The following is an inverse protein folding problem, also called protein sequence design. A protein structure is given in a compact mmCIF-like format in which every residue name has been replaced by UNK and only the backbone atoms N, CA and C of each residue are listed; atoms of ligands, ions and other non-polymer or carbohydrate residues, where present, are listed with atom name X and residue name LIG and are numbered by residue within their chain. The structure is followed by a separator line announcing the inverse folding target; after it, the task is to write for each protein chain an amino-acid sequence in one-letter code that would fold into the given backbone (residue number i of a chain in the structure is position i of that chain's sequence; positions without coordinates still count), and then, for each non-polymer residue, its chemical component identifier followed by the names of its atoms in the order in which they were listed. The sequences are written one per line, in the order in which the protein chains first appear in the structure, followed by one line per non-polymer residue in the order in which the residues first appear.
data_IF_332960384365
#
_entry.id   IF_332960384365
#
_cell.length_a   1.000
_cell.length_b   1.000
_cell.length_c   1.000
_cell.angle_alpha   90.00
_cell.angle_beta   90.00
_cell.angle_gamma   90.00
#
_symmetry.space_group_name_H-M   'P 1'
#
loop_
_entity.id
_entity.type
_entity.pdbx_description
1 polymer ?
#
# COMPACT_ATOMS: atom_id res chain seq x y z
N UNK A 1 9.17 -9.19 -4.59
CA UNK A 1 7.72 -8.38 -5.18
C UNK A 1 7.39 -10.21 -5.96
N UNK A 2 8.44 -10.45 -7.07
CA UNK A 2 7.94 -11.46 -8.41
C UNK A 2 7.84 -12.72 -7.18
N UNK A 3 8.15 -12.79 -6.34
CA UNK A 3 8.09 -14.46 -5.81
C UNK A 3 7.54 -14.27 -5.00
N UNK A 4 6.97 -13.36 -4.29
CA UNK A 4 5.82 -13.54 -3.18
C UNK A 4 4.44 -12.98 -3.86
N UNK A 5 4.59 -12.45 -4.52
CA UNK A 5 3.22 -11.61 -5.65
C UNK A 5 2.91 -12.74 -6.69
N UNK A 6 3.83 -13.60 -7.27
CA UNK A 6 3.96 -13.81 -8.69
C UNK A 6 3.70 -12.68 -9.82
N UNK A 7 4.89 -11.70 -9.41
CA UNK A 7 4.03 -10.12 -10.07
C UNK A 7 5.23 -9.82 -10.80
N UNK A 8 5.91 -10.19 -11.75
CA UNK A 8 7.43 -9.87 -12.37
C UNK A 8 7.43 -8.77 -13.01
N UNK A 9 6.49 -8.13 -13.71
CA UNK A 9 6.18 -6.72 -14.25
C UNK A 9 6.34 -5.66 -12.96
N UNK A 10 5.46 -5.89 -12.31
CA UNK A 10 5.64 -4.64 -11.10
C UNK A 10 6.93 -4.50 -10.05
N UNK A 11 7.48 -5.57 -10.16
CA UNK A 11 8.59 -5.88 -9.49
C UNK A 11 9.45 -5.07 -10.01
N UNK A 12 9.34 -4.81 -11.64
CA UNK A 12 10.52 -4.53 -12.37
C UNK A 12 10.33 -2.53 -11.94
N UNK A 13 8.96 -2.70 -12.21
CA UNK A 13 8.35 -1.10 -12.53
C UNK A 13 8.65 -0.64 -10.97
N UNK A 14 8.32 -1.18 -10.17
CA UNK A 14 8.54 -0.74 -8.22
C UNK A 14 9.85 -0.55 -7.86
N UNK A 15 11.09 -1.31 -8.94
CA UNK A 15 12.50 -1.38 -8.59
C UNK A 15 12.62 0.09 -9.55
N UNK A 16 12.20 0.36 -10.42
CA UNK A 16 12.69 1.80 -11.22
C UNK A 16 11.88 2.73 -10.14
N UNK A 17 10.52 2.64 -10.06
CA UNK A 17 10.09 3.75 -9.54
C UNK A 17 10.04 4.80 -8.49
N UNK A 18 10.44 3.25 -7.24
CA UNK A 18 10.44 3.76 -5.99
C UNK A 18 12.01 3.43 -5.68
N UNK A 19 13.03 2.37 -6.30
CA UNK A 19 13.85 2.08 -5.41
C UNK A 19 15.39 2.90 -6.07
N UNK A 20 15.38 2.91 -7.37
CA UNK A 20 16.39 2.81 -8.51
C UNK A 20 16.44 4.45 -8.82
N UNK A 21 17.19 5.40 -8.67
CA UNK A 21 17.46 6.94 -9.28
C UNK A 21 17.73 7.20 -10.43
N UNK A 22 18.88 6.13 -10.95
CA UNK A 22 19.57 6.17 -12.10
C UNK A 22 19.17 4.53 -13.31
N UNK A 23 18.50 4.66 -14.57
CA UNK A 23 18.50 3.58 -15.08
C UNK A 23 19.58 2.93 -16.29
N UNK A 24 20.33 2.32 -15.98
CA UNK A 24 21.09 1.95 -17.36
C UNK A 24 20.38 1.16 -17.96
N UNK A 25 20.89 0.60 -19.46
CA UNK A 25 20.17 -0.36 -20.22
C UNK A 25 20.80 -1.67 -19.80
N UNK A 26 22.00 -1.58 -18.87
CA UNK A 26 22.47 -2.70 -18.92
C UNK A 26 21.94 -3.13 -17.12
N UNK A 27 21.71 -2.62 -16.96
CA UNK A 27 20.22 -2.70 -15.34
C UNK A 27 19.06 -3.34 -15.75
N UNK A 28 18.45 -3.51 -16.72
CA UNK A 28 17.37 -3.85 -16.33
C UNK A 28 17.41 -5.44 -17.19
N UNK A 29 18.31 -5.77 -17.58
CA UNK A 29 18.56 -7.54 -17.91
C UNK A 29 18.51 -7.62 -17.10
N UNK A 30 19.03 -7.93 -16.28
CA UNK A 30 19.48 -8.90 -15.00
C UNK A 30 18.30 -8.53 -14.38
N UNK A 31 17.28 -7.20 -14.34
CA UNK A 31 16.63 -7.09 -13.41
C UNK A 31 15.02 -8.01 -14.20
N UNK A 32 15.51 -8.45 -15.33
CA UNK A 32 14.13 -9.04 -15.76
C UNK A 32 14.14 -10.33 -15.50
N UNK A 33 15.77 -10.63 -15.61
CA UNK A 33 16.07 -12.41 -15.54
C UNK A 33 16.01 -12.85 -13.99
N UNK A 34 16.15 -11.96 -12.93
CA UNK A 34 16.18 -12.09 -11.57
C UNK A 34 14.66 -12.01 -11.44
N UNK A 35 13.80 -11.32 -11.71
CA UNK A 35 11.82 -11.34 -11.54
C UNK A 35 11.44 -12.18 -12.30
N UNK A 36 11.98 -12.46 -13.41
CA UNK A 36 11.32 -13.83 -14.01
C UNK A 36 11.59 -15.19 -13.46
N UNK A 37 12.87 -15.49 -13.05
CA UNK A 37 13.49 -16.23 -12.08
C UNK A 37 13.05 -16.80 -11.24
N UNK A 38 12.24 -15.74 -10.12
CA UNK A 38 11.86 -15.71 -8.93
C UNK A 38 10.48 -15.90 -9.16
N UNK A 39 9.71 -15.47 -10.23
CA UNK A 39 8.46 -16.08 -10.77
C UNK A 39 8.30 -17.24 -11.03
N UNK A 40 8.75 -18.29 -11.86
CA UNK A 40 9.11 -19.33 -12.42
C UNK A 40 9.36 -20.36 -10.98
N UNK A 41 10.19 -19.88 -9.97
CA UNK A 41 10.08 -20.54 -8.96
C UNK A 41 9.25 -20.69 -7.79
N UNK A 42 8.41 -19.27 -7.90
CA UNK A 42 7.07 -19.49 -7.12
C UNK A 42 6.24 -20.14 -7.52
N UNK A 43 5.88 -20.29 -8.94
CA UNK A 43 4.82 -20.86 -9.74
C UNK A 43 5.33 -22.25 -9.16
N UNK A 44 6.73 -23.03 -9.74
CA UNK A 44 7.10 -24.69 -9.39
C UNK A 44 6.37 -24.86 -7.68
N UNK A 45 6.50 -23.80 -7.13
CA UNK A 45 6.59 -24.42 -5.33
C UNK A 45 4.94 -24.37 -5.56
N UNK A 46 4.37 -23.37 -5.84
CA UNK A 46 3.04 -22.64 -5.20
C UNK A 46 1.94 -22.54 -6.28
N UNK A 47 2.15 -23.26 -7.04
CA UNK A 47 0.92 -23.87 -8.01
C UNK A 47 1.13 -22.05 -9.28
N UNK A 48 -0.19 -22.46 -10.53
CA UNK A 48 0.11 -21.26 -11.34
C UNK A 48 -0.82 -20.21 -10.83
N UNK A 49 -2.14 -20.53 -10.03
CA UNK A 49 -2.72 -19.67 -9.65
C UNK A 49 -2.25 -18.03 -9.32
N UNK A 50 -2.87 -17.28 -9.28
CA UNK A 50 -3.30 -15.81 -9.29
C UNK A 50 -3.91 -15.91 -7.36
N UNK A 51 -3.30 -14.66 -7.13
CA UNK A 51 -3.73 -14.71 -5.46
C UNK A 51 -4.30 -14.32 -5.67
N UNK A 52 -5.09 -13.53 -5.81
CA UNK A 52 -6.50 -12.60 -6.33
C UNK A 52 -7.31 -12.95 -7.49
N UNK A 53 -7.95 -13.86 -7.63
CA UNK A 53 -8.71 -14.51 -8.52
C UNK A 53 -10.07 -13.47 -9.17
N UNK A 54 -10.20 -12.66 -10.36
CA UNK A 54 -10.88 -11.21 -11.00
C UNK A 54 -10.84 -12.26 -12.36
N UNK A 55 -12.55 -12.25 -12.39
CA UNK A 55 -13.41 -11.83 -13.71
C UNK A 55 -13.90 -10.80 -14.07
N UNK A 56 -13.13 -10.58 -14.89
CA UNK A 56 -13.98 -8.92 -15.89
C UNK A 56 -14.84 -9.24 -15.86
N UNK A 57 -15.82 -8.49 -15.14
CA UNK A 57 -17.89 -9.06 -14.68
C UNK A 57 -18.05 -7.80 -16.08
N UNK A 58 -17.23 -6.65 -16.15
CA UNK A 58 -17.64 -5.87 -16.89
C UNK A 58 -16.89 -5.05 -17.76
N UNK A 59 -16.81 -4.44 -19.02
CA UNK A 59 -16.06 -3.87 -19.56
C UNK A 59 -15.78 -2.34 -19.04
N UNK A 60 -14.52 -1.53 -19.35
CA UNK A 60 -14.46 -0.19 -19.30
C UNK A 60 -15.57 0.83 -20.22
N UNK A 61 -16.31 1.79 -19.41
CA UNK A 61 -17.48 2.54 -19.69
C UNK A 61 -17.08 4.10 -19.41
N UNK A 62 -16.86 4.70 -20.57
CA UNK A 62 -17.10 6.30 -20.41
C UNK A 62 -17.72 7.03 -19.96
N UNK A 63 -18.58 6.36 -19.46
CA UNK A 63 -19.50 7.37 -18.01
C UNK A 63 -19.07 7.04 -17.13
N UNK A 64 -18.74 6.11 -16.29
CA UNK A 64 -18.03 5.91 -15.52
C UNK A 64 -16.65 6.71 -14.43
N UNK A 65 -16.24 7.37 -15.51
CA UNK A 65 -15.19 7.61 -15.79
C UNK A 65 -15.06 9.13 -13.92
N UNK A 66 -16.28 9.48 -13.92
CA UNK A 66 -16.54 10.83 -12.93
C UNK A 66 -16.38 9.94 -11.55
N UNK A 67 -16.75 8.65 -11.44
CA UNK A 67 -17.03 8.04 -10.35
C UNK A 67 -15.23 6.88 -9.97
N UNK A 68 -14.64 7.05 -10.83
CA UNK A 68 -13.20 6.47 -10.80
C UNK A 68 -12.12 7.63 -10.13
N UNK A 69 -12.91 8.89 -11.00
CA UNK A 69 -11.98 10.26 -10.48
C UNK A 69 -12.46 10.59 -9.31
N UNK A 70 -13.12 10.33 -8.71
CA UNK A 70 -13.98 10.52 -6.67
C UNK A 70 -13.60 9.17 -6.35
N UNK A 71 -13.35 8.09 -6.70
CA UNK A 71 -12.61 7.29 -6.09
C UNK A 71 -11.16 6.96 -6.13
N UNK A 72 -10.71 8.12 -6.63
CA UNK A 72 -8.89 8.24 -6.98
C UNK A 72 -8.41 9.31 -5.99
N UNK A 73 -9.32 10.14 -5.68
CA UNK A 73 -9.70 11.38 -4.90
C UNK A 73 -9.57 11.24 -3.40
N UNK A 74 -10.58 10.32 -3.12
CA UNK A 74 -10.48 9.77 -1.63
C UNK A 74 -9.45 8.75 -1.53
N UNK A 75 -9.21 7.88 -2.34
CA UNK A 75 -8.39 7.10 -1.77
C UNK A 75 -6.70 7.87 -1.80
N UNK A 76 -6.94 8.98 -2.62
CA UNK A 76 -5.70 10.18 -1.79
C UNK A 76 -5.46 10.03 -0.47
N UNK A 77 -6.78 10.76 -0.42
CA UNK A 77 -6.77 11.89 1.07
C UNK A 77 -6.77 10.52 1.80
N UNK A 78 -7.24 9.47 1.75
CA UNK A 78 -6.94 8.07 2.75
C UNK A 78 -5.60 7.58 2.85
N UNK A 79 -4.94 7.68 1.73
CA UNK A 79 -3.30 7.24 1.95
C UNK A 79 -2.51 8.47 2.58
N UNK A 80 -3.45 9.85 2.58
CA UNK A 80 -2.61 10.53 3.69
C UNK A 80 -3.01 10.44 4.74
N UNK A 81 -4.10 9.96 5.33
CA UNK A 81 -4.86 9.51 6.74
C UNK A 81 -3.69 8.13 6.97
N UNK A 82 -3.68 7.16 6.13
CA UNK A 82 -2.77 6.18 6.77
C UNK A 82 -1.10 6.36 7.05
N UNK A 83 -0.33 7.27 6.34
CA UNK A 83 0.90 7.75 6.44
C UNK A 83 0.77 8.82 7.83
N UNK A 84 -0.28 9.20 8.00
CA UNK A 84 0.07 10.55 9.20
C UNK A 84 -0.36 9.44 10.50
N UNK A 85 -1.26 8.83 10.32
CA UNK A 85 -1.08 7.66 11.59
C UNK A 85 0.21 6.80 11.31
N UNK A 86 0.29 6.00 10.88
CA UNK A 86 1.55 5.33 10.79
C UNK A 86 2.55 5.77 10.80
N UNK A 87 2.97 6.86 11.15
CA UNK A 87 4.47 7.63 11.48
C UNK A 87 3.71 7.80 12.78
N UNK A 88 2.59 8.50 13.10
CA UNK A 88 2.34 9.07 14.33
C UNK A 88 2.49 7.41 15.62
N UNK A 89 1.94 6.76 15.13
CA UNK A 89 1.80 5.00 16.00
C UNK A 89 3.07 4.78 16.06
N UNK A 90 4.19 4.93 14.90
CA UNK A 90 5.66 3.97 15.01
C UNK A 90 6.24 5.26 16.57
N UNK A 91 5.99 6.80 15.91
CA UNK A 91 6.60 7.76 16.92
C UNK A 91 6.44 7.11 18.18
N UNK A 92 5.15 6.97 18.67
CA UNK A 92 4.43 6.63 20.10
C UNK A 92 5.17 5.58 20.34
N UNK A 93 5.34 4.01 19.85
CA UNK A 93 6.17 2.92 20.21
C UNK A 93 7.80 3.14 20.33
N UNK A 94 7.88 3.74 19.65
CA UNK A 94 9.84 4.40 19.45
C UNK A 94 9.88 5.04 21.31
N UNK A 95 9.01 5.74 21.98
CA UNK A 95 8.52 6.13 23.25
C UNK A 95 8.72 4.73 24.45
N UNK A 96 8.33 4.04 24.37
CA UNK A 96 8.38 2.87 24.62
C UNK A 96 9.39 2.12 24.58
N UNK A 97 10.45 1.87 25.59
CA UNK A 97 11.44 1.55 25.19
C UNK A 97 11.58 -0.15 25.86
N UNK A 98 10.96 0.08 26.98
CA UNK A 98 10.63 -1.90 27.13
C UNK A 98 9.64 -2.52 26.59
N UNK A 99 10.21 -3.62 25.82
CA UNK A 99 9.72 -4.49 24.73
C UNK A 99 8.20 -5.41 25.85
N UNK A 100 8.38 -5.82 26.30
CA UNK A 100 7.65 -6.06 27.16
C UNK A 100 6.26 -5.14 27.53
N UNK A 101 6.16 -4.57 27.42
CA UNK A 101 5.41 -3.07 27.82
C UNK A 101 4.37 -2.66 26.33
N UNK A 102 5.55 -2.81 25.47
CA UNK A 102 5.38 -2.40 23.76
C UNK A 102 3.99 -3.87 23.27
N UNK A 103 4.76 -4.89 23.99
CA UNK A 103 3.80 -6.28 23.34
C UNK A 103 2.77 -6.34 23.80
N UNK A 104 2.32 -5.66 25.51
CA UNK A 104 1.46 -5.85 25.94
C UNK A 104 0.26 -4.67 25.44
N UNK A 105 0.74 -3.88 25.18
CA UNK A 105 -0.16 -2.66 24.44
C UNK A 105 -0.41 -2.99 23.10
N UNK A 106 0.20 -3.54 22.32
CA UNK A 106 0.30 -3.73 20.72
C UNK A 106 -0.94 -4.89 21.30
N UNK A 107 -0.73 -5.89 21.70
CA UNK A 107 -1.27 -7.22 21.72
C UNK A 107 -2.85 -6.85 22.06
N UNK A 108 -3.32 -5.94 23.53
CA UNK A 108 -4.39 -5.69 24.07
C UNK A 108 -5.02 -4.96 22.86
N UNK A 109 -4.25 -4.16 22.54
CA UNK A 109 -5.44 -2.76 21.49
C UNK A 109 -5.50 -3.69 20.15
N UNK A 110 -4.76 -4.29 19.72
CA UNK A 110 -5.03 -5.04 18.45
C UNK A 110 -6.21 -6.24 19.08
N UNK A 111 -6.16 -7.11 19.70
CA UNK A 111 -6.80 -8.07 20.59
C UNK A 111 -8.35 -6.96 20.57
N UNK A 112 -8.50 -5.90 21.03
CA UNK A 112 -9.91 -5.54 21.47
C UNK A 112 -10.55 -5.07 19.58
N UNK A 113 -9.61 -4.61 18.98
CA UNK A 113 -9.91 -4.01 17.38
C UNK A 113 -10.72 -5.49 16.95
N UNK A 114 -9.74 -6.69 17.13
CA UNK A 114 -10.48 -7.88 16.29
C UNK A 114 -11.25 -8.26 17.00
N UNK A 115 -11.57 -8.34 18.34
CA UNK A 115 -12.95 -8.46 18.60
C UNK A 115 -14.43 -7.37 18.50
N UNK A 116 -13.67 -6.16 18.36
CA UNK A 116 -14.78 -5.50 17.75
C UNK A 116 -15.20 -5.75 16.73
N UNK A 117 -14.19 -6.26 15.63
CA UNK A 117 -14.36 -5.93 14.01
C UNK A 117 -12.80 -7.49 13.73
N UNK A 118 -14.01 -8.75 13.93
CA UNK A 118 -12.98 -9.81 13.26
C UNK A 118 -12.47 -9.86 11.76
N UNK A 119 -13.62 -9.24 11.17
CA UNK A 119 -12.37 -8.60 9.48
C UNK A 119 -11.56 -8.46 9.68
N UNK A 120 -10.61 -7.90 10.22
CA UNK A 120 -9.12 -6.82 10.47
C UNK A 120 -8.58 -8.37 10.84
N UNK A 121 -8.79 -9.22 11.45
CA UNK A 121 -7.83 -10.65 11.33
C UNK A 121 -6.99 -11.15 10.09
N UNK A 122 -5.84 -10.98 10.88
CA UNK A 122 -4.61 -11.27 9.18
C UNK A 122 -4.58 -10.53 8.46
N UNK A 123 -3.67 -10.84 7.15
CA UNK A 123 -3.46 -9.83 6.27
C UNK A 123 -4.42 -9.30 5.60
N UNK A 124 -5.39 -9.93 5.40
CA UNK A 124 -6.75 -9.54 4.88
C UNK A 124 -7.38 -10.45 3.66
N UNK A 125 -6.24 -11.79 3.10
CA UNK A 125 -7.00 -12.36 1.90
C UNK A 125 -8.04 -11.97 1.65
N UNK A 126 -8.95 -13.04 2.82
CA UNK A 126 -10.14 -13.36 1.82
C UNK A 126 -11.27 -12.51 2.53
N UNK A 127 -10.67 -11.25 2.90
CA UNK A 127 -11.51 -9.84 3.00
C UNK A 127 -11.75 -9.46 1.72
N UNK A 128 -10.18 -9.20 0.93
CA UNK A 128 -10.05 -8.54 -0.31
C UNK A 128 -10.58 -9.75 -1.10
N UNK A 129 -10.37 -11.38 -1.38
CA UNK A 129 -10.96 -12.15 -2.51
C UNK A 129 -12.84 -11.80 -2.16
N UNK A 130 -13.22 -11.70 -1.01
CA UNK A 130 -14.77 -11.46 -1.31
C UNK A 130 -14.93 -10.13 -1.36
N UNK A 131 -14.44 -9.02 -1.50
CA UNK A 131 -14.25 -8.05 -1.95
C UNK A 131 -14.19 -7.32 -3.38
N UNK A 132 -13.27 -8.23 -3.96
CA UNK A 132 -13.01 -8.26 -5.74
C UNK A 132 -14.63 -9.40 -6.15
N UNK A 133 -15.09 -10.11 -5.29
CA UNK A 133 -15.98 -10.87 -5.74
C UNK A 133 -17.59 -10.32 -5.82
N UNK A 134 -17.21 -8.83 -4.93
CA UNK A 134 -18.17 -8.08 -4.88
C UNK A 134 -19.22 -8.57 -3.55
N UNK A 135 -18.72 -9.34 -3.08
CA UNK A 135 -19.45 -9.45 -1.41
C UNK A 135 -18.88 -8.77 -0.36
N UNK A 136 -20.01 -8.51 0.61
CA UNK A 136 -19.60 -7.71 1.67
C UNK A 136 -19.77 -8.66 3.08
N UNK A 137 -20.59 -10.31 2.83
CA UNK A 137 -21.16 -10.87 4.31
C UNK A 137 -19.90 -10.89 5.00
N UNK A 138 -18.56 -10.67 4.89
CA UNK A 138 -17.14 -10.76 5.50
C UNK A 138 -17.47 -9.71 7.16
N UNK A 139 -18.15 -8.49 6.80
CA UNK A 139 -18.11 -7.21 7.61
C UNK A 139 -19.35 -7.73 8.91
N UNK A 140 -20.23 -9.11 8.66
CA UNK A 140 -21.33 -9.86 9.81
C UNK A 140 -20.82 -10.86 10.28
N UNK A 141 -19.44 -11.35 9.75
CA UNK A 141 -19.16 -12.80 10.32
C UNK A 141 -18.58 -12.76 11.49
N UNK A 142 -19.07 -13.65 12.32
CA UNK A 142 -18.31 -13.47 13.76
C UNK A 142 -18.70 -11.95 14.58
N UNK A 143 -19.63 -11.27 13.54
CA UNK A 143 -19.04 -10.34 14.29
C UNK A 143 -20.58 -9.69 15.29
N UNK A 144 -20.41 -8.68 16.43
CA UNK A 144 -21.38 -8.26 16.90
C UNK A 144 -23.02 -7.78 16.37
N UNK A 145 -22.63 -7.53 14.81
CA UNK A 145 -23.88 -6.34 14.36
C UNK A 145 -24.78 -7.33 13.21
N UNK A 146 -24.57 -8.80 13.59
CA UNK A 146 -24.93 -9.60 12.75
C UNK A 146 -26.33 -10.08 12.02
N UNK A 147 -27.56 -9.05 13.73
CA UNK A 147 -28.09 -8.70 13.41
C UNK A 147 -28.76 -7.65 12.33
N UNK A 148 -28.27 -6.73 12.06
CA UNK A 148 -27.83 -5.92 11.30
C UNK A 148 -27.80 -5.61 9.76
N UNK A 149 -27.62 -7.08 9.63
CA UNK A 149 -27.04 -6.54 7.85
C UNK A 149 -28.13 -6.37 6.75
N UNK A 150 -29.08 -6.25 6.97
CA UNK A 150 -30.21 -5.35 6.53
C UNK A 150 -30.17 -3.99 6.34
N UNK A 151 -29.65 -3.34 7.48
CA UNK A 151 -29.84 -1.87 7.29
C UNK A 151 -28.11 -1.33 6.73
N UNK A 152 -28.16 -0.65 5.40
CA UNK A 152 -27.76 0.06 4.40
C UNK A 152 -26.66 0.90 5.53
N UNK A 153 -27.02 2.03 6.57
CA UNK A 153 -26.28 2.65 7.22
C UNK A 153 -25.89 2.13 8.01
N UNK A 154 -25.96 0.49 8.49
CA UNK A 154 -24.65 0.30 9.53
C UNK A 154 -23.60 -0.40 9.01
N UNK A 155 -23.90 -0.86 6.93
CA UNK A 155 -23.36 -1.65 6.36
C UNK A 155 -21.80 -0.26 5.92
N UNK A 156 -22.67 0.29 5.47
CA UNK A 156 -21.71 1.81 5.49
C UNK A 156 -20.92 2.23 6.49
N UNK A 157 -21.40 2.51 7.98
CA UNK A 157 -20.59 2.88 9.15
C UNK A 157 -19.34 1.35 9.23
N UNK A 158 -19.81 0.40 9.00
CA UNK A 158 -18.93 -1.02 9.28
C UNK A 158 -17.92 -0.26 8.19
N UNK A 159 -18.10 -0.59 6.91
CA UNK A 159 -17.24 -0.40 5.97
C UNK A 159 -16.49 1.17 6.67
N UNK A 160 -16.73 1.95 6.76
CA UNK A 160 -16.12 3.33 6.99
C UNK A 160 -15.18 3.07 8.40
N UNK A 161 -15.48 2.36 9.73
CA UNK A 161 -14.91 1.86 10.27
C UNK A 161 -14.21 0.98 10.19
N UNK A 162 -14.04 -0.40 9.29
CA UNK A 162 -13.06 -1.02 9.31
C UNK A 162 -12.17 -0.47 7.65
N UNK A 163 -12.14 0.25 7.16
CA UNK A 163 -11.27 1.03 6.68
C UNK A 163 -10.23 2.07 7.46
N UNK A 164 -11.06 2.91 8.21
CA UNK A 164 -10.16 3.57 9.39
C UNK A 164 -9.67 2.68 10.35
N UNK A 165 -10.17 1.89 10.75
CA UNK A 165 -9.49 0.90 12.14
C UNK A 165 -8.16 0.05 11.34
N UNK A 166 -8.29 -0.43 10.23
CA UNK A 166 -7.30 -1.21 9.84
C UNK A 166 -6.12 -0.20 9.76
N UNK A 167 -5.85 0.43 9.28
CA UNK A 167 -4.60 1.46 9.67
C UNK A 167 -4.28 1.45 10.55
N UNK A 168 -5.04 1.58 12.08
CA UNK A 168 -4.71 1.91 13.26
C UNK A 168 -3.88 0.43 13.43
N UNK A 169 -4.82 -0.62 13.11
CA UNK A 169 -4.36 -2.47 13.49
C UNK A 169 -3.00 -2.33 12.68
N UNK A 170 -2.89 -1.97 11.18
CA UNK A 170 -1.37 -2.29 11.11
C UNK A 170 -0.44 -1.73 11.25
N UNK A 171 -0.30 -0.55 11.97
CA UNK A 171 0.10 0.30 12.16
C UNK A 171 0.59 0.43 13.64
N UNK A 172 -0.16 -0.28 14.38
CA UNK A 172 -0.19 -0.75 15.99
C UNK A 172 0.86 -2.02 15.92
N UNK A 173 0.51 -2.91 15.00
CA UNK A 173 0.89 -4.15 14.82
C UNK A 173 2.55 -4.06 14.60
N UNK A 174 2.97 -3.25 13.84
CA UNK A 174 4.29 -2.71 12.90
C UNK A 174 4.73 -2.14 14.13
N UNK A 175 3.71 -1.03 14.81
CA UNK A 175 4.83 0.18 15.36
C UNK A 175 5.09 -1.05 17.29
N UNK A 176 4.46 -2.14 17.41
CA UNK A 176 4.45 -2.76 18.78
C UNK A 176 6.37 -3.97 18.23
N UNK A 177 6.35 -4.22 16.92
CA UNK A 177 7.60 -4.76 17.00
C UNK A 177 6.79 -5.90 15.94
N UNK A 178 5.83 -6.02 15.48
CA UNK A 178 5.70 -6.78 14.90
C UNK A 178 6.85 -6.59 13.27
N UNK A 179 6.74 -8.22 12.32
CA UNK A 179 7.18 -7.72 11.14
C UNK A 179 6.02 -8.20 10.02
N UNK A 180 6.41 -6.72 9.29
CA UNK A 180 5.66 -6.91 8.03
C UNK A 180 5.33 -5.49 7.10
N UNK A 181 5.00 -5.55 5.82
CA UNK A 181 4.67 -4.40 5.11
C UNK A 181 3.61 -3.69 5.09
N UNK A 182 3.61 -2.36 4.16
CA UNK A 182 2.72 -1.78 4.00
C UNK A 182 1.38 -2.05 2.90
N UNK A 183 1.87 -2.66 2.41
CA UNK A 183 1.29 -3.37 0.63
C UNK A 183 -0.25 -4.32 1.04
N UNK A 184 0.14 -4.96 1.78
CA UNK A 184 -1.48 -5.91 2.29
C UNK A 184 -2.18 -5.32 2.89
N UNK A 185 -2.08 -4.31 4.32
CA UNK A 185 -3.05 -3.16 4.55
C UNK A 185 -3.01 -2.30 3.58
N UNK A 186 -2.19 -1.84 2.72
CA UNK A 186 -3.15 -0.56 1.27
C UNK A 186 -4.32 -1.74 0.44
N UNK A 187 -3.89 -2.95 0.32
CA UNK A 187 -4.72 -3.26 -0.95
C UNK A 187 -5.88 -3.40 -0.71
N UNK A 188 -6.32 -4.10 1.11
CA UNK A 188 -7.22 -4.15 2.39
C UNK A 188 -8.20 -3.30 1.93
N UNK A 189 -7.72 -1.44 2.34
CA UNK A 189 -8.36 -0.74 2.38
C UNK A 189 -8.60 -0.37 0.96
N UNK A 190 -7.85 -0.42 -0.42
CA UNK A 190 -8.50 0.07 -1.32
C UNK A 190 -9.43 -0.37 -1.67
N UNK A 191 -9.68 -2.05 -1.52
CA UNK A 191 -10.47 -3.38 -2.06
C UNK A 191 -11.84 -2.42 -1.66
N UNK A 192 -11.76 -2.53 -0.11
CA UNK A 192 -13.02 -1.61 0.47
C UNK A 192 -13.58 -0.69 0.50
N UNK A 193 -12.81 0.03 0.13
CA UNK A 193 -13.08 2.04 -0.49
C UNK A 193 -13.92 1.69 -1.52
N UNK A 194 -13.14 1.19 -2.56
CA UNK A 194 -13.96 1.08 -3.73
C UNK A 194 -14.81 0.26 -3.79
N UNK A 195 -15.21 -1.38 -2.87
CA UNK A 195 -16.59 -1.48 -2.68
C UNK A 195 -17.67 -0.91 -2.16
N UNK A 196 -16.67 -0.35 -0.82
CA UNK A 196 -18.26 1.09 -0.26
C UNK A 196 -18.74 2.02 -1.24
N UNK A 197 -17.54 2.62 -2.38
CA UNK A 197 -18.28 3.70 -3.06
C UNK A 197 -19.27 3.05 -4.07
N UNK A 198 -19.02 1.85 -4.48
CA UNK A 198 -19.87 0.96 -5.48
C UNK A 198 -21.27 0.83 -4.58
N UNK A 199 -20.72 0.57 -3.66
CA UNK A 199 -21.68 0.23 -2.29
C UNK A 199 -23.15 1.22 -2.08
N UNK A 200 -22.97 2.45 -2.50
CA UNK A 200 -23.03 3.88 -2.02
C UNK A 200 -23.69 4.10 -3.55
N UNK A 201 -23.06 4.40 -4.51
CA UNK A 201 -23.51 4.79 -5.89
C UNK A 201 -24.92 3.89 -6.40
N UNK A 202 -24.60 2.33 -6.01
CA UNK A 202 -25.81 1.09 -6.24
C UNK A 202 -26.85 1.54 -5.61
N UNK A 203 -26.63 1.88 -4.04
CA UNK A 203 -27.79 1.54 -3.01
C UNK A 203 -28.62 3.11 -3.88
N UNK A 204 -27.72 4.10 -4.03
CA UNK A 204 -28.80 5.64 -4.14
C UNK A 204 -29.13 5.19 -5.21
N UNK A 205 -29.21 4.72 -6.13
CA UNK A 205 -29.78 4.45 -7.79
C UNK A 205 -29.11 5.55 -8.62
N UNK A 206 -28.04 6.02 -8.09
CA UNK A 206 -27.07 6.97 -8.94
C UNK A 206 -26.50 6.45 -10.42
N UNK A 207 -25.99 5.79 -10.55
CA UNK A 207 -25.52 4.45 -11.63
C UNK A 207 -25.26 3.06 -11.01
N UNK A 208 -25.97 1.81 -11.80
CA UNK A 208 -25.04 0.79 -11.71
C UNK A 208 -23.84 0.31 -11.77
N UNK A 209 -22.77 0.51 -10.96
CA UNK A 209 -21.76 -0.12 -10.90
C UNK A 209 -20.99 -1.02 -10.40
N UNK A 210 -19.99 -1.93 -11.13
CA UNK A 210 -19.71 -3.04 -10.88
C UNK A 210 -18.60 -3.30 -9.46
N UNK A 211 -18.91 -3.55 -8.82
CA UNK A 211 -18.75 -4.09 -7.27
C UNK A 211 -17.50 -4.68 -7.47
N UNK A 212 -16.99 -5.79 -8.07
CA UNK A 212 -15.44 -5.98 -8.52
C UNK A 212 -14.66 -4.91 -9.17
N UNK A 213 -15.04 -4.67 -9.93
CA UNK A 213 -14.67 -3.29 -10.83
C UNK A 213 -13.60 -2.53 -9.95
N UNK A 214 -14.45 -1.51 -8.94
CA UNK A 214 -14.50 -0.95 -8.18
C UNK A 214 -13.61 -1.29 -6.95
N UNK A 215 -13.97 -2.21 -6.72
CA UNK A 215 -12.90 -3.15 -5.13
C UNK A 215 -11.18 -3.39 -5.79
N UNK A 216 -11.25 -3.31 -6.98
CA UNK A 216 -9.67 -3.51 -7.91
C UNK A 216 -8.85 -2.39 -7.93
N UNK A 217 -9.92 -1.71 -8.91
CA UNK A 217 -9.53 -0.09 -8.81
C UNK A 217 -9.00 0.76 -7.86
N UNK A 218 -9.81 0.79 -6.67
CA UNK A 218 -9.20 1.01 -5.62
C UNK A 218 -8.35 0.48 -4.62
N UNK A 219 -7.82 -0.89 -5.15
CA UNK A 219 -6.38 -1.32 -4.94
C UNK A 219 -5.33 -1.02 -5.03
N UNK A 220 -5.48 -0.52 -6.59
CA UNK A 220 -4.35 0.33 -6.87
C UNK A 220 -4.41 1.72 -6.44
N UNK A 221 -4.92 2.27 -6.56
CA UNK A 221 -5.34 3.90 -6.43
C UNK A 221 -4.53 4.04 -4.86
N UNK A 222 -5.00 2.95 -3.79
CA UNK A 222 -4.65 2.61 -2.59
C UNK A 222 -3.05 3.01 -2.24
N UNK A 223 -2.00 1.78 -3.36
CA UNK A 223 -0.83 1.56 -3.52
C UNK A 223 -0.19 3.11 -4.05
N UNK A 224 -1.22 3.17 -5.31
CA UNK A 224 -0.71 5.04 -5.82
C UNK A 224 -0.40 5.64 -4.95
N UNK A 225 -1.21 6.31 -3.97
CA UNK A 225 -1.09 7.19 -3.15
C UNK A 225 -0.10 7.18 -1.76
N UNK A 226 -0.11 5.53 -1.14
CA UNK A 226 0.92 5.64 -0.38
C UNK A 226 2.59 5.35 -0.55
N UNK A 227 2.25 4.57 -1.63
CA UNK A 227 3.76 4.46 -2.17
C UNK A 227 4.31 5.84 -3.10
N UNK A 228 3.71 6.44 -3.73
CA UNK A 228 3.59 7.50 -4.67
C UNK A 228 4.75 6.80 -5.71
N UNK A 229 3.85 5.97 -6.29
CA UNK A 229 4.47 5.03 -7.54
C UNK A 229 3.22 4.66 -8.25
N UNK A 230 2.66 5.28 -9.29
CA UNK A 230 1.23 5.21 -9.79
C UNK A 230 1.73 4.25 -10.86
N UNK A 231 2.64 3.80 -11.38
CA UNK A 231 2.93 2.90 -12.77
C UNK A 231 3.43 1.10 -12.06
N UNK A 232 3.35 1.49 -10.82
CA UNK A 232 3.74 -0.16 -10.15
C UNK A 232 2.29 -0.39 -9.55
N UNK A 233 1.74 0.84 -8.83
CA UNK A 233 0.30 0.07 -8.54
C UNK A 233 -0.52 -0.25 -9.76
N UNK A 234 0.01 0.07 -11.22
CA UNK A 234 -1.15 -0.30 -12.33
C UNK A 234 -0.67 -1.26 -12.98
N UNK A 235 0.50 -2.34 -12.86
CA UNK A 235 1.02 -2.92 -12.73
C UNK A 235 0.92 -4.34 -11.81
N UNK A 236 0.60 -3.80 -10.89
CA UNK A 236 0.95 -4.90 -8.94
C UNK A 236 -0.52 -5.31 -9.72
N UNK A 237 -1.32 -4.37 -10.06
CA UNK A 237 -2.91 -5.13 -9.96
C UNK A 237 -3.37 -6.00 -10.90
N UNK A 238 -2.53 -5.46 -11.91
CA UNK A 238 -2.59 -6.41 -13.44
C UNK A 238 -2.38 -7.80 -13.08
N UNK A 239 -1.12 -7.91 -12.73
CA UNK A 239 -0.45 -9.00 -12.26
C UNK A 239 -0.97 -9.82 -11.11
N UNK A 240 -1.47 -9.33 -10.10
CA UNK A 240 -2.24 -9.92 -8.99
C UNK A 240 -3.56 -10.38 -9.52
N UNK A 241 -4.91 -9.58 -10.48
CA UNK A 241 -5.63 -9.68 -10.85
C UNK A 241 -5.80 -10.57 -11.91
N UNK A 242 -4.77 -11.28 -12.61
CA UNK A 242 -4.47 -12.01 -13.94
C UNK A 242 -5.22 -11.02 -15.19
N UNK A 243 -5.24 -10.43 -15.49
CA UNK A 243 -5.90 -9.53 -16.23
C UNK A 243 -6.14 -7.92 -16.46
N UNK A 244 -5.31 -7.25 -17.53
CA UNK A 244 -5.27 -5.87 -17.77
C UNK A 244 -6.37 -5.14 -18.18
N UNK A 245 -7.57 -5.66 -18.11
CA UNK A 245 -8.75 -5.06 -18.30
C UNK A 245 -9.30 -3.94 -17.68
N UNK A 246 -8.81 -3.69 -16.72
CA UNK A 246 -9.09 -2.57 -16.32
C UNK A 246 -7.77 -1.54 -15.79
N UNK A 247 -6.46 -1.45 -17.11
CA UNK A 247 -6.03 -0.84 -17.20
C UNK A 247 -6.50 0.72 -17.13
N UNK A 248 -7.10 1.32 -17.80
CA UNK A 248 -7.71 2.72 -18.42
C UNK A 248 -8.12 2.78 -16.85
N UNK A 249 -9.01 2.50 -15.89
CA UNK A 249 -9.51 3.04 -14.84
C UNK A 249 -8.15 3.06 -13.63
N UNK A 250 -7.57 2.00 -13.72
CA UNK A 250 -6.33 2.06 -12.64
C UNK A 250 -5.49 3.45 -13.23
N UNK A 251 -5.04 3.66 -14.28
CA UNK A 251 -4.34 4.75 -14.26
C UNK A 251 -5.04 6.04 -14.32
N UNK A 252 -6.32 6.26 -14.35
CA UNK A 252 -6.82 7.53 -14.02
C UNK A 252 -6.90 7.32 -12.04
N UNK A 253 -7.45 6.64 -11.52
CA UNK A 253 -7.09 6.42 -9.84
C UNK A 253 -6.15 6.49 -9.36
N UNK A 254 -4.90 5.83 -9.74
CA UNK A 254 -3.55 5.72 -9.40
C UNK A 254 -3.08 7.20 -9.26
N UNK A 255 -3.30 7.81 -10.72
CA UNK A 255 -2.63 9.20 -10.74
C UNK A 255 -3.46 10.28 -10.06
N UNK A 256 -4.46 10.08 -10.28
CA UNK A 256 -4.94 11.08 -9.10
C UNK A 256 -5.23 11.03 -7.71
N UNK A 257 -4.80 9.58 -7.25
CA UNK A 257 -4.37 9.07 -5.74
C UNK A 257 -3.61 9.59 -5.85
N UNK A 258 -2.14 9.72 -6.18
CA UNK A 258 -1.15 9.84 -6.18
C UNK A 258 -1.02 11.27 -6.13
N UNK A 259 -1.81 12.52 -7.28
CA UNK A 259 -1.77 13.63 -6.99
C UNK A 259 -2.19 14.71 -5.63
N UNK A 260 -2.79 13.68 -5.44
CA UNK A 260 -3.96 14.35 -4.31
C UNK A 260 -2.86 14.02 -3.21
N UNK A 261 -2.68 12.69 -2.88
CA UNK A 261 -1.36 12.68 -1.57
C UNK A 261 -0.25 13.32 -1.54
N UNK A 262 0.15 14.06 -3.03
CA UNK A 262 1.24 14.88 -3.09
C UNK A 262 1.18 16.17 -2.50
N UNK A 263 -0.26 16.76 -2.72
CA UNK A 263 -0.58 18.05 -2.63
C UNK A 263 -0.17 18.20 -0.92
N UNK A 264 -0.52 17.15 0.22
CA UNK A 264 -0.56 17.10 1.65
C UNK A 264 0.85 16.71 1.85
N UNK A 265 1.39 15.79 1.39
CA UNK A 265 2.58 14.81 1.59
C UNK A 265 3.56 14.91 0.76
N UNK A 266 4.22 15.89 0.41
CA UNK A 266 5.31 15.83 -0.68
C UNK A 266 6.73 14.94 -0.67
N UNK A 267 6.31 14.24 0.21
CA UNK A 267 7.07 12.25 0.35
C UNK A 267 6.77 11.26 0.64
N UNK A 268 6.94 10.04 0.01
CA UNK A 268 6.35 9.21 0.26
C UNK A 268 6.90 8.57 1.71
N UNK A 269 6.01 7.53 2.19
CA UNK A 269 5.89 6.45 3.52
C UNK A 269 7.87 6.01 3.49
N UNK A 270 8.14 5.71 2.20
CA UNK A 270 9.09 4.81 2.55
C UNK A 270 10.70 6.54 2.37
N UNK A 271 10.30 7.33 1.48
CA UNK A 271 11.14 8.18 1.86
C UNK A 271 11.22 8.74 2.91
N UNK A 272 10.23 8.80 3.76
CA UNK A 272 10.23 9.35 5.09
C UNK A 272 10.84 8.61 5.99
N UNK A 273 10.69 7.59 5.81
CA UNK A 273 11.36 6.55 6.97
C UNK A 273 13.10 6.79 6.25
N UNK A 274 13.56 6.64 5.66
CA UNK A 274 14.73 6.25 5.13
C UNK A 274 15.20 7.72 5.76
N UNK A 275 14.96 9.21 5.79
CA UNK A 275 14.86 10.11 6.34
C UNK A 275 15.26 10.46 7.91
N UNK A 276 14.09 9.82 8.40
CA UNK A 276 14.30 9.48 10.03
C UNK A 276 15.22 9.01 10.10
N UNK A 277 15.80 7.95 9.42
CA UNK A 277 16.80 6.45 9.62
C UNK A 277 18.24 7.80 9.41
N UNK A 278 18.06 8.85 8.88
CA UNK A 278 19.26 9.52 8.07
C UNK A 278 19.91 8.25 6.81
N UNK A 279 19.06 7.73 6.35
CA UNK A 279 20.01 6.83 4.98
C UNK A 279 19.07 7.41 3.88
N UNK A 280 18.47 9.22 3.93
CA UNK A 280 18.18 9.02 2.73
C UNK A 280 19.36 9.82 2.07
N UNK A 281 19.32 9.01 0.77
CA UNK A 281 20.65 9.84 -0.27
C UNK A 281 19.65 10.14 -1.24
N UNK A 282 19.56 11.71 -1.41
CA UNK A 282 18.86 12.13 -2.77
C UNK A 282 19.38 12.03 -3.82
N UNK A 283 18.29 12.30 -4.72
CA UNK A 283 19.05 12.94 -5.90
C UNK A 283 19.73 12.93 -6.82
N UNK A 284 20.79 14.07 -5.39
CA UNK A 284 22.28 14.51 -5.98
C UNK A 284 23.13 13.34 -5.02
N UNK A 285 23.59 12.79 -5.94
CA UNK A 285 24.26 11.66 -4.83
C UNK A 285 25.91 12.39 -4.85
N UNK A 286 26.48 13.22 -5.42
CA UNK A 286 27.40 14.30 -5.04
C UNK A 286 26.87 14.67 -3.83
N UNK A 287 26.30 15.60 -3.18
CA UNK A 287 25.47 16.59 -2.38
C UNK A 287 25.65 15.21 -1.23
N UNK A 288 24.47 14.06 -1.48
CA UNK A 288 24.47 13.47 -0.16
C UNK A 288 26.06 12.84 0.10
N UNK A 289 26.79 12.61 -0.99
CA UNK A 289 28.30 12.14 -0.58
C UNK A 289 28.71 13.30 0.63
N UNK A 290 28.65 14.33 0.14
CA UNK A 290 29.20 15.52 0.77
C UNK A 290 28.47 15.80 2.08
N UNK A 291 27.38 15.36 2.02
CA UNK A 291 26.84 15.61 3.29
C UNK A 291 27.01 14.45 4.64
N UNK A 292 27.84 12.94 3.74
CA UNK A 292 27.81 12.10 5.19
C UNK A 292 29.36 12.41 5.10
N UNK A 293 30.33 12.77 4.25
CA UNK A 293 31.94 12.84 5.04
C UNK A 293 31.85 14.22 6.08
N UNK A 294 32.44 13.45 6.94
CA UNK A 294 33.14 14.63 7.70
C UNK A 294 34.07 15.01 7.12
N UNK A 295 34.79 16.17 7.23
CA UNK A 295 36.10 16.79 6.79
C UNK A 295 37.08 16.57 7.71
N UNK A 296 36.65 16.44 8.67
CA UNK A 296 37.53 15.50 9.47
C UNK A 296 38.59 14.73 9.60
N UNK A 297 37.48 13.58 8.84
CA UNK A 297 38.36 11.95 8.48
C UNK A 297 38.80 12.67 6.77
N UNK A 298 38.59 13.11 6.21
CA UNK A 298 39.61 13.78 5.18
C UNK A 298 40.61 14.56 5.08
N UNK A 299 41.23 15.10 6.54
CA UNK A 299 41.99 15.85 6.60
C UNK A 299 43.22 14.85 6.80
N UNK A 300 43.87 14.87 5.65
CA UNK A 300 45.74 14.16 5.74
C UNK A 300 46.40 14.88 7.09
N UNK A 301 46.86 14.22 8.10
CA UNK A 301 47.24 14.96 9.05
C UNK A 301 49.00 14.67 8.61
N UNK A 302 49.32 13.82 7.65
CA UNK A 302 51.12 13.43 7.76
C UNK A 302 52.00 14.43 6.90
N UNK A 303 51.68 15.41 7.44
CA UNK A 303 52.93 16.38 6.92
C UNK A 303 54.11 16.92 7.63
N UNK A 304 55.14 16.30 6.85
CA UNK A 304 56.30 16.58 7.38
C UNK A 304 56.18 18.44 7.39
N UNK A 305 56.67 18.83 8.79
CA UNK A 305 56.96 20.51 8.57
C UNK A 305 58.72 20.95 8.46
N UNK A 306 58.22 21.50 8.06
CA UNK A 306 60.48 22.62 7.54
C UNK A 306 59.76 23.26 8.49
N UNK A 307 61.20 23.62 8.90
CA UNK A 307 61.20 24.72 10.16
C UNK A 307 61.82 26.11 9.13
N UNK A 308 61.66 26.99 9.34
CA UNK A 308 62.26 28.24 8.37
C UNK A 308 63.76 28.68 9.18
N UNK A 309 64.79 28.65 8.03
CA UNK A 309 65.95 28.80 8.97
C UNK A 309 66.22 30.17 8.70
#
# INVERSE_FOLDING_TARGET
MAAIFKAPIAAVVFALEVIMLDLTMASLVPLLITTTTAALTSYFFLGQDVIYPFELVEKFNLSRVPYYTILGIAAGLLSVYFTKVFMYTDSFFEKIKNIWVRLLIGGLSLGLLIYLFPALYGEGYEVINSAIQGNWEFLFNRSLFYGLHDNVWVIISLFSGLILLKVVASSVTLGAGGIGGIFAPSLFIGANLGLLLAFILNHLGVENVPYANFAVVGMGAMIAGILHAPLTAIFLIGDLTGGYGLFLPLMITSTLSYATARIFMPHSVYTIQLAAKKQLITHHKDQAALTLMKVEQLLETNFKTVKKT
#
